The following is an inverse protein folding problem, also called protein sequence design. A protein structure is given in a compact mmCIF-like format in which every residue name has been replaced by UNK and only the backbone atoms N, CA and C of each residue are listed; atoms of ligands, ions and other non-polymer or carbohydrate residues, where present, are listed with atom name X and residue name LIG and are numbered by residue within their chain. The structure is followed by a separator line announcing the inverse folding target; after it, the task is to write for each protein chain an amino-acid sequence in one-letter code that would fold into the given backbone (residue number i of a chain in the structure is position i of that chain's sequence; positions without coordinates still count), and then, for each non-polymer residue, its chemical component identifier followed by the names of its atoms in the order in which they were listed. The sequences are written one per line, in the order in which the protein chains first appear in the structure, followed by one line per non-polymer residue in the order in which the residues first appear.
data_IF_273465297978
#
_entry.id   IF_273465297978
#
_cell.length_a   1.000
_cell.length_b   1.000
_cell.length_c   1.000
_cell.angle_alpha   90.00
_cell.angle_beta   90.00
_cell.angle_gamma   90.00
#
_symmetry.space_group_name_H-M   'P 1'
#
loop_
_entity.id
_entity.type
_entity.pdbx_description
1 polymer ?
#
# COMPACT_ATOMS: atom_id res chain seq x y z
N UNK A 1 -9.80 -13.45 -5.80
CA UNK A 1 -9.85 -13.95 -4.89
C UNK A 1 -8.45 -13.29 -4.01
N UNK A 2 -7.93 -13.14 -3.08
CA UNK A 2 -6.65 -13.12 -1.94
C UNK A 2 -5.51 -12.80 -2.38
N UNK A 3 -5.89 -14.64 -2.37
CA UNK A 3 -4.69 -15.45 -2.29
C UNK A 3 -3.94 -15.54 -4.16
N UNK A 4 -4.71 -14.35 -5.09
CA UNK A 4 -4.05 -13.93 -6.14
C UNK A 4 -2.40 -13.01 -5.89
N UNK A 5 -2.81 -12.16 -4.41
CA UNK A 5 -1.77 -11.34 -4.08
C UNK A 5 -1.33 -11.77 -3.59
N UNK A 6 -0.18 -11.75 -2.87
CA UNK A 6 1.44 -11.91 -1.95
C UNK A 6 0.64 -12.15 -0.72
N UNK A 7 -0.33 -11.17 -0.38
CA UNK A 7 -0.92 -10.91 0.94
C UNK A 7 -1.71 -12.06 1.55
N UNK A 8 -2.48 -12.14 0.73
CA UNK A 8 -3.44 -13.41 0.82
C UNK A 8 -2.73 -14.43 1.16
N UNK A 9 -1.62 -14.81 0.51
CA UNK A 9 -0.99 -16.18 0.60
C UNK A 9 -0.38 -16.53 1.79
N UNK A 10 0.48 -15.54 2.46
CA UNK A 10 0.76 -15.00 3.20
C UNK A 10 -0.11 -15.40 4.86
N UNK A 11 -1.37 -14.89 4.56
CA UNK A 11 -2.81 -15.19 5.78
C UNK A 11 -3.07 -16.69 5.14
N UNK A 12 -3.17 -17.64 4.35
CA UNK A 12 -3.24 -18.48 3.83
C UNK A 12 -2.11 -19.78 4.87
N UNK A 13 -1.20 -19.65 4.38
CA UNK A 13 -0.08 -20.14 5.16
C UNK A 13 0.07 -19.67 6.61
N UNK A 14 0.17 -18.50 6.94
CA UNK A 14 -0.02 -18.35 8.64
C UNK A 14 -1.02 -19.54 9.68
N UNK A 15 -2.79 -19.03 8.67
CA UNK A 15 -3.20 -20.52 9.15
C UNK A 15 -3.27 -21.68 9.41
N UNK A 16 -2.44 -22.16 8.36
CA UNK A 16 -2.00 -23.26 8.10
C UNK A 16 -0.84 -23.88 9.02
N UNK A 17 -0.05 -22.73 9.35
CA UNK A 17 0.95 -23.07 10.39
C UNK A 17 0.84 -22.42 12.00
N UNK A 18 -0.94 -21.54 12.06
CA UNK A 18 -1.03 -21.96 13.53
C UNK A 18 -2.18 -23.15 13.40
N UNK A 19 -2.58 -24.05 12.41
CA UNK A 19 -3.15 -25.14 12.82
C UNK A 19 -2.62 -26.30 13.03
N UNK A 20 -0.80 -26.34 12.45
CA UNK A 20 -0.39 -26.77 12.63
C UNK A 20 0.58 -26.61 14.48
N UNK A 21 0.63 -25.94 14.24
CA UNK A 21 1.05 -25.49 15.73
C UNK A 21 0.32 -25.59 17.16
N UNK A 22 -1.10 -26.01 16.85
CA UNK A 22 -2.02 -26.34 17.67
C UNK A 22 -1.83 -27.66 18.12
N UNK A 23 -1.00 -28.34 17.09
CA UNK A 23 -0.58 -30.13 17.39
C UNK A 23 0.80 -30.29 18.44
N UNK A 24 1.12 -28.80 18.85
CA UNK A 24 2.44 -29.12 19.50
C UNK A 24 2.57 -28.75 20.91
N UNK A 25 3.29 -29.70 21.84
CA UNK A 25 3.47 -29.08 22.82
C UNK A 25 4.29 -28.04 23.11
N UNK A 26 5.58 -27.95 22.41
CA UNK A 26 6.52 -26.48 22.59
C UNK A 26 5.99 -25.02 22.45
N UNK A 27 6.30 -24.12 23.02
CA UNK A 27 5.56 -22.69 22.75
C UNK A 27 6.20 -22.36 21.08
N UNK A 28 5.40 -21.61 20.41
CA UNK A 28 5.44 -21.24 19.45
C UNK A 28 5.25 -19.41 19.16
N UNK A 29 6.38 -19.13 18.33
CA UNK A 29 6.26 -17.63 18.09
C UNK A 29 6.14 -17.57 16.21
N UNK A 30 5.14 -16.52 15.33
CA UNK A 30 5.08 -16.64 14.63
C UNK A 30 4.62 -14.75 14.24
N UNK A 31 5.35 -14.72 13.21
CA UNK A 31 5.23 -13.61 12.37
C UNK A 31 4.64 -13.26 11.12
N UNK A 32 3.53 -12.62 11.10
CA UNK A 32 2.91 -12.59 9.50
C UNK A 32 2.79 -11.11 9.18
N UNK A 33 4.50 -11.15 7.94
CA UNK A 33 4.30 -9.64 7.44
C UNK A 33 3.68 -9.79 6.02
N UNK A 34 2.43 -8.78 6.21
CA UNK A 34 1.86 -8.14 5.17
C UNK A 34 2.54 -7.07 4.50
N UNK A 35 2.14 -6.90 3.19
CA UNK A 35 3.43 -6.03 2.62
C UNK A 35 2.69 -4.83 2.00
N UNK A 36 0.98 -5.20 2.03
CA UNK A 36 -0.11 -3.89 1.86
C UNK A 36 0.37 -2.80 3.05
N UNK A 37 -0.03 -1.57 3.25
CA UNK A 37 0.51 -0.87 1.85
C UNK A 37 0.78 -0.60 1.10
N UNK A 38 2.03 -1.28 1.19
CA UNK A 38 3.08 -0.53 0.69
C UNK A 38 3.13 -0.55 -1.21
N UNK A 39 3.25 0.20 -2.29
CA UNK A 39 3.69 0.02 -3.46
C UNK A 39 3.89 -1.23 -4.34
N UNK A 40 3.14 -1.25 -5.42
CA UNK A 40 2.31 -0.95 -6.28
C UNK A 40 1.15 -1.38 -4.74
N UNK A 41 -0.01 0.32 -5.19
CA UNK A 41 -1.47 -0.78 -4.61
C UNK A 41 -2.34 -1.31 -5.46
N UNK A 42 -1.37 -3.02 -5.04
CA UNK A 42 -2.31 -3.94 -5.92
C UNK A 42 -3.17 -4.97 -5.20
N UNK A 43 -4.34 -4.94 -5.23
CA UNK A 43 -5.77 -5.29 -4.53
C UNK A 43 -6.61 -6.21 -4.97
N UNK A 44 -7.37 -6.99 -4.78
CA UNK A 44 -8.43 -7.82 -5.09
C UNK A 44 -9.33 -6.24 -5.12
N UNK A 45 -10.08 -6.43 -6.39
CA UNK A 45 -11.34 -5.44 -6.53
C UNK A 45 -12.31 -5.15 -5.58
N UNK A 46 -12.90 -6.25 -4.94
CA UNK A 46 -13.68 -6.00 -4.22
C UNK A 46 -13.28 -5.10 -2.60
N UNK A 47 -11.99 -5.29 -2.58
CA UNK A 47 -11.29 -3.87 -1.58
C UNK A 47 -11.48 -2.46 -2.02
N UNK A 48 -11.36 -2.50 -3.44
CA UNK A 48 -11.73 -0.96 -4.38
C UNK A 48 -12.83 -0.68 -4.00
N UNK A 49 -13.99 -1.80 -4.25
CA UNK A 49 -15.29 -1.71 -4.51
C UNK A 49 -15.87 -0.66 -3.20
N UNK A 50 -15.22 -1.02 -2.16
CA UNK A 50 -15.52 -0.69 -0.74
C UNK A 50 -15.80 1.13 -0.40
N UNK A 51 -14.94 1.69 -1.38
CA UNK A 51 -14.47 3.28 -1.38
C UNK A 51 -15.27 3.98 -2.99
N UNK A 52 -15.55 4.93 -2.86
CA UNK A 52 -15.82 5.78 -3.87
C UNK A 52 -14.75 6.87 -3.76
N UNK A 53 -13.72 6.78 -4.70
CA UNK A 53 -12.51 7.76 -4.55
C UNK A 53 -13.28 9.38 -4.97
N UNK A 54 -14.58 10.10 -5.17
CA UNK A 54 -14.91 11.34 -5.15
C UNK A 54 -15.17 11.49 -3.50
N UNK A 55 -15.23 10.71 -2.82
CA UNK A 55 -15.58 10.86 -1.08
C UNK A 55 -14.41 11.49 -0.64
N UNK A 56 -13.27 10.81 -1.04
CA UNK A 56 -12.05 10.87 -0.18
C UNK A 56 -11.75 12.64 0.08
N UNK A 57 -11.92 12.93 1.19
CA UNK A 57 -11.20 14.22 1.52
C UNK A 57 -9.89 14.34 1.26
N UNK A 58 -8.80 15.21 0.26
CA UNK A 58 -7.46 15.18 0.77
C UNK A 58 -7.06 16.03 2.47
N UNK A 59 -5.83 15.75 2.06
CA UNK A 59 -5.22 16.33 3.41
C UNK A 59 -5.39 17.59 3.49
N UNK A 60 -5.64 18.20 4.20
CA UNK A 60 -6.09 19.68 4.66
C UNK A 60 -5.48 20.92 4.50
N UNK A 61 -4.03 20.20 5.00
CA UNK A 61 -2.60 20.93 5.20
C UNK A 61 -1.94 20.29 3.51
N UNK A 62 -1.57 20.51 2.83
CA UNK A 62 -0.56 20.12 1.69
C UNK A 62 1.06 20.80 2.18
N UNK A 63 1.02 21.41 2.82
CA UNK A 63 2.36 22.42 2.90
C UNK A 63 3.39 21.39 3.45
N UNK A 64 4.51 21.85 2.93
CA UNK A 64 5.86 21.19 3.59
C UNK A 64 5.99 21.64 4.84
N UNK A 65 6.50 20.50 5.90
CA UNK A 65 6.14 21.05 7.36
C UNK A 65 7.28 22.02 7.73
N UNK A 66 6.63 23.23 8.25
CA UNK A 66 7.55 24.23 8.81
C UNK A 66 8.65 24.19 9.13
N UNK A 67 10.10 24.77 8.65
CA UNK A 67 11.28 24.54 8.91
C UNK A 67 12.29 23.50 8.60
N UNK A 68 11.16 22.55 7.97
CA UNK A 68 12.01 21.35 7.35
C UNK A 68 13.14 21.71 6.33
N UNK A 69 13.96 20.84 6.48
CA UNK A 69 15.14 20.96 5.91
C UNK A 69 14.73 20.62 4.30
N UNK A 70 15.30 21.15 3.12
CA UNK A 70 14.84 21.06 2.18
C UNK A 70 15.31 19.53 1.71
N UNK A 71 15.85 18.58 2.12
CA UNK A 71 16.01 17.47 1.78
C UNK A 71 15.62 16.26 2.65
N UNK A 72 14.55 16.30 3.44
CA UNK A 72 13.22 16.05 4.11
C UNK A 72 12.18 16.03 3.33
N UNK A 73 12.17 16.96 2.10
CA UNK A 73 11.20 17.32 2.03
C UNK A 73 10.79 16.59 0.05
N UNK A 74 9.88 15.49 0.47
CA UNK A 74 9.34 14.54 -0.57
C UNK A 74 9.10 15.14 -2.10
N UNK A 75 10.05 14.50 -2.51
CA UNK A 75 9.75 15.37 -4.23
C UNK A 75 9.63 14.31 -5.07
N UNK A 76 8.63 13.28 -5.28
CA UNK A 76 7.96 12.03 -6.11
C UNK A 76 9.02 11.28 -5.58
N UNK A 77 9.06 10.11 -6.30
CA UNK A 77 9.88 9.26 -6.08
C UNK A 77 9.08 7.40 -6.21
N UNK A 78 8.99 6.68 -6.11
CA UNK A 78 8.33 5.38 -6.00
C UNK A 78 7.24 5.40 -6.42
N UNK A 79 6.29 6.49 -5.64
CA UNK A 79 4.80 6.28 -5.92
C UNK A 79 4.46 6.96 -7.54
N UNK A 80 5.60 7.51 -8.00
CA UNK A 80 5.04 7.90 -9.36
C UNK A 80 5.89 6.54 -10.41
N UNK A 81 6.33 5.81 -9.85
CA UNK A 81 6.99 4.32 -10.93
C UNK A 81 5.89 3.19 -11.43
N UNK A 82 4.50 3.50 -11.08
CA UNK A 82 3.71 2.73 -11.35
C UNK A 82 2.46 3.54 -12.09
N UNK A 83 2.39 2.03 -13.03
CA UNK A 83 1.04 2.93 -14.09
C UNK A 83 -0.40 2.27 -12.55
N UNK A 84 -1.35 3.27 -13.19
CA UNK A 84 -1.58 4.70 -14.29
C UNK A 84 -0.89 5.86 -13.43
N UNK A 85 -0.39 6.11 -12.16
CA UNK A 85 0.18 7.28 -12.12
C UNK A 85 1.06 7.85 -13.24
N UNK A 86 1.10 8.62 -13.76
CA UNK A 86 1.63 9.97 -15.08
C UNK A 86 2.80 9.53 -15.00
N UNK A 87 3.89 9.39 -16.54
CA UNK A 87 4.91 8.80 -16.20
C UNK A 87 5.79 10.69 -15.47
N UNK A 88 6.53 10.53 -14.61
CA UNK A 88 7.69 11.48 -13.98
C UNK A 88 8.32 12.36 -15.16
N UNK A 89 8.99 11.38 -16.06
CA UNK A 89 9.38 12.16 -17.45
C UNK A 89 8.87 12.74 -18.38
N UNK A 90 7.26 12.95 -18.21
CA UNK A 90 6.56 13.37 -19.07
C UNK A 90 5.71 14.45 -18.19
N UNK A 91 5.78 15.50 -17.86
CA UNK A 91 5.43 16.16 -17.39
C UNK A 91 3.75 17.18 -17.88
N UNK A 92 3.89 16.74 -19.14
CA UNK A 92 2.11 16.92 -19.55
C UNK A 92 1.09 15.45 -18.88
N UNK A 93 1.29 14.51 -18.50
CA UNK A 93 0.40 13.67 -18.46
C UNK A 93 0.54 14.72 -16.51
N UNK A 94 1.00 15.33 -16.06
CA UNK A 94 0.44 15.64 -14.23
C UNK A 94 -0.61 16.79 -15.00
N UNK A 95 -1.71 16.66 -14.83
CA UNK A 95 -2.32 17.62 -14.67
C UNK A 95 -3.23 18.54 -13.53
N UNK A 96 -3.48 19.59 -13.42
CA UNK A 96 -4.16 20.38 -12.49
C UNK A 96 -4.64 19.79 -11.50
N UNK A 97 -5.74 18.57 -11.40
CA UNK A 97 -6.14 17.75 -10.74
C UNK A 97 -5.18 16.43 -10.65
N UNK A 98 -3.93 16.26 -10.46
CA UNK A 98 -2.86 15.44 -10.36
C UNK A 98 -1.92 15.98 -9.19
N UNK A 99 -1.78 17.40 -9.32
CA UNK A 99 -0.68 18.36 -9.03
C UNK A 99 -1.52 18.55 -7.39
#
# INVERSE_FOLDING_TARGET
EDDAYADGRVAAETVKRLQAAKQREEPFFIVAGFARPHLPFSAPKKYWDLYDPKKFKLAENSDLPEGSPKVAQKRGGEIRNYFPVPDKNDPAQITKELA
#
